data_IF_797016169253
#
_entry.id   IF_797016169253
#
_cell.length_a   1.000
_cell.length_b   1.000
_cell.length_c   1.000
_cell.angle_alpha   90.00
_cell.angle_beta   90.00
_cell.angle_gamma   90.00
#
_symmetry.space_group_name_H-M   'P 1'
#
loop_
_entity.id
_entity.type
_entity.pdbx_description
1 polymer ?
#
# COMPACT_ATOMS: atom_id res chain seq x y z
N UNK A 1 52.56 -13.13 5.15
CA UNK A 1 52.14 -14.04 5.44
C UNK A 1 50.98 -14.28 6.68
N UNK A 2 49.97 -14.23 7.06
CA UNK A 2 48.82 -13.99 6.02
C UNK A 2 48.17 -13.06 7.28
N UNK A 3 47.40 -12.59 6.69
CA UNK A 3 45.97 -11.28 7.05
C UNK A 3 45.06 -12.12 7.13
N UNK A 4 44.44 -12.25 8.52
CA UNK A 4 42.93 -12.91 8.80
C UNK A 4 42.30 -11.77 9.20
N UNK A 5 41.24 -12.01 8.00
CA UNK A 5 40.02 -11.24 7.37
C UNK A 5 39.24 -10.94 8.33
N UNK A 6 39.00 -10.18 9.37
CA UNK A 6 37.74 -9.38 10.59
C UNK A 6 36.27 -9.60 9.51
N UNK A 7 35.98 -10.53 9.16
CA UNK A 7 34.70 -10.01 8.69
C UNK A 7 33.38 -9.06 10.10
N UNK A 8 33.41 -8.31 10.23
CA UNK A 8 32.62 -7.42 11.09
C UNK A 8 31.17 -7.47 10.28
N UNK A 9 31.05 -8.29 10.59
CA UNK A 9 29.28 -8.74 10.49
C UNK A 9 28.64 -7.35 11.53
N UNK A 10 27.82 -6.65 10.62
CA UNK A 10 27.09 -5.48 10.95
C UNK A 10 25.90 -6.17 11.63
N UNK A 11 26.03 -6.15 12.46
CA UNK A 11 24.87 -6.45 13.31
C UNK A 11 23.39 -5.57 12.50
N UNK A 12 22.71 -6.18 11.74
CA UNK A 12 21.38 -5.34 11.73
C UNK A 12 20.99 -5.42 13.08
N UNK A 13 20.48 -4.07 13.40
CA UNK A 13 20.11 -3.52 14.53
C UNK A 13 18.35 -4.54 15.10
N UNK A 14 18.58 -5.17 15.99
CA UNK A 14 17.14 -5.61 16.00
C UNK A 14 16.47 -4.67 16.60
N UNK A 15 15.58 -3.93 16.17
CA UNK A 15 13.88 -3.67 17.14
C UNK A 15 14.08 -2.05 17.04
N UNK A 16 14.64 -1.42 16.33
CA UNK A 16 14.05 -0.37 15.76
C UNK A 16 12.60 -0.26 15.54
N UNK A 17 11.24 -0.10 16.72
CA UNK A 17 9.97 -0.21 16.19
C UNK A 17 9.98 1.48 15.19
N UNK A 18 9.33 0.77 13.97
CA UNK A 18 9.13 1.65 13.04
C UNK A 18 7.92 2.17 13.67
N UNK A 19 8.31 3.62 13.42
CA UNK A 19 6.94 4.76 14.12
C UNK A 19 6.87 5.99 13.15
N UNK A 20 5.84 6.71 13.53
CA UNK A 20 5.71 7.59 12.16
C UNK A 20 6.29 9.52 13.35
N UNK A 21 6.96 9.54 12.84
CA UNK A 21 7.73 11.34 13.09
C UNK A 21 6.62 12.36 13.11
N UNK A 22 5.36 12.40 13.56
CA UNK A 22 3.87 13.33 13.45
C UNK A 22 2.84 12.94 14.39
N UNK A 23 2.21 14.02 14.88
CA UNK A 23 1.08 13.75 15.48
C UNK A 23 -0.09 12.94 15.07
N UNK A 24 -0.71 11.77 16.07
CA UNK A 24 -1.51 10.83 15.73
C UNK A 24 -2.86 11.93 15.48
N UNK A 25 -4.12 11.59 14.70
CA UNK A 25 -5.31 12.31 14.71
C UNK A 25 -5.83 12.31 15.89
N UNK A 26 -6.51 13.35 16.67
CA UNK A 26 -7.26 13.66 17.57
C UNK A 26 -8.61 12.70 17.92
N UNK A 27 -8.88 12.69 18.89
CA UNK A 27 -10.07 11.57 19.33
C UNK A 27 -11.42 12.55 18.59
N UNK A 28 -11.65 13.75 18.64
CA UNK A 28 -12.19 14.37 17.68
C UNK A 28 -12.46 14.33 16.65
N UNK A 29 -11.16 14.12 16.11
CA UNK A 29 -11.11 13.81 14.41
C UNK A 29 -11.77 12.69 14.22
N UNK A 30 -11.06 11.31 15.13
CA UNK A 30 -11.80 10.03 15.12
C UNK A 30 -12.86 10.36 14.85
N UNK A 31 -13.59 10.35 16.28
CA UNK A 31 -15.41 10.58 16.28
C UNK A 31 -15.98 11.23 14.93
N UNK A 32 -15.47 12.38 14.53
CA UNK A 32 -15.89 12.52 13.14
C UNK A 32 -15.71 12.20 12.12
N UNK A 33 -15.09 11.45 12.01
CA UNK A 33 -14.86 10.63 10.84
C UNK A 33 -15.88 9.61 10.91
N UNK A 34 -15.84 8.71 12.44
CA UNK A 34 -16.91 7.66 12.14
C UNK A 34 -18.78 7.61 11.93
N UNK A 35 -18.46 9.18 12.40
CA UNK A 35 -19.55 9.77 12.29
C UNK A 35 -19.99 9.78 10.94
N UNK A 36 -19.89 9.76 10.04
CA UNK A 36 -20.04 9.93 8.53
C UNK A 36 -19.81 9.41 7.77
N UNK A 37 -20.41 7.85 7.98
CA UNK A 37 -20.21 6.69 6.87
C UNK A 37 -20.41 6.91 5.34
N UNK A 38 -19.94 6.47 4.59
CA UNK A 38 -20.45 6.70 2.58
C UNK A 38 -21.44 6.81 1.92
N UNK A 39 -22.78 5.74 3.22
CA UNK A 39 -23.31 5.66 3.16
C UNK A 39 -24.45 4.91 4.25
N UNK A 40 -25.72 5.16 4.30
CA UNK A 40 -26.74 4.64 5.41
C UNK A 40 -26.66 3.05 5.63
N UNK A 41 -25.94 2.14 4.46
CA UNK A 41 -25.68 0.79 5.21
C UNK A 41 -24.30 0.01 4.32
N UNK A 42 -23.82 -0.59 4.80
CA UNK A 42 -22.58 -1.08 3.70
C UNK A 42 -22.77 -1.59 2.30
N UNK A 43 -22.15 -0.77 1.38
CA UNK A 43 -22.19 -0.52 -0.25
C UNK A 43 -21.40 -1.87 -0.67
N UNK A 44 -21.25 -3.25 -0.22
CA UNK A 44 -20.36 -4.55 -0.72
C UNK A 44 -21.50 -5.33 -2.08
N UNK A 45 -20.38 -4.95 -2.39
CA UNK A 45 -20.39 -5.70 -4.01
C UNK A 45 -19.86 -7.08 -4.27
N UNK A 46 -20.67 -7.89 -5.24
CA UNK A 46 -19.71 -9.28 -5.71
C UNK A 46 -18.04 -8.86 -6.02
N UNK A 47 -18.06 -7.74 -6.92
CA UNK A 47 -17.28 -7.89 -7.74
C UNK A 47 -17.35 -6.13 -8.07
N UNK A 48 -16.00 -5.46 -7.66
CA UNK A 48 -15.43 -3.80 -8.11
C UNK A 48 -14.91 -4.09 -9.39
N UNK A 49 -15.12 -2.73 -10.43
CA UNK A 49 -14.38 -2.89 -11.09
C UNK A 49 -14.57 -1.38 -11.87
N UNK A 50 -13.54 -1.24 -12.00
CA UNK A 50 -12.58 0.44 -12.05
C UNK A 50 -11.25 0.25 -13.04
N UNK A 51 -10.58 -0.34 -12.83
CA UNK A 51 -9.00 -0.40 -13.83
C UNK A 51 -9.92 -0.54 -15.11
N UNK A 52 -9.21 -0.23 -15.77
CA UNK A 52 -9.28 0.32 -17.44
C UNK A 52 -10.47 0.72 -17.81
N UNK A 53 -11.44 1.55 -16.89
CA UNK A 53 -12.71 1.92 -17.38
C UNK A 53 -13.07 3.44 -17.23
N UNK A 54 -13.81 3.97 -17.72
CA UNK A 54 -14.15 5.39 -17.84
C UNK A 54 -15.48 5.82 -16.47
N UNK A 55 -15.26 6.63 -15.79
CA UNK A 55 -16.90 7.39 -15.53
C UNK A 55 -18.03 7.00 -15.89
N UNK A 56 -18.91 6.75 -15.69
CA UNK A 56 -19.90 6.15 -16.53
C UNK A 56 -20.34 5.23 -17.53
N UNK A 57 -18.99 4.10 -17.57
CA UNK A 57 -19.04 3.32 -17.81
C UNK A 57 -19.27 1.72 -17.02
N UNK A 58 -20.36 0.94 -17.88
CA UNK A 58 -20.39 -0.73 -16.51
C UNK A 58 -20.72 0.13 -15.39
N UNK A 59 -20.39 -1.10 -13.87
CA UNK A 59 -20.17 -0.54 -12.45
C UNK A 59 -18.99 0.60 -12.38
N UNK A 60 -18.30 1.13 -12.82
CA UNK A 60 -17.38 2.08 -12.52
C UNK A 60 -17.89 2.71 -11.03
N UNK A 61 -19.27 3.41 -11.50
CA UNK A 61 -19.36 4.34 -10.63
C UNK A 61 -19.95 3.31 -9.09
N UNK A 62 -20.92 2.73 -9.22
CA UNK A 62 -21.33 1.60 -8.36
C UNK A 62 -20.10 1.28 -7.90
N UNK A 63 -18.79 0.65 -8.40
CA UNK A 63 -17.62 0.34 -7.96
C UNK A 63 -16.97 1.44 -6.83
N UNK A 64 -16.34 2.85 -7.81
CA UNK A 64 -16.28 4.00 -7.00
C UNK A 64 -17.02 4.37 -5.60
N UNK A 65 -18.13 4.19 -5.81
CA UNK A 65 -18.85 4.43 -4.65
C UNK A 65 -18.59 3.03 -3.23
N UNK A 66 -18.86 2.14 -3.71
CA UNK A 66 -18.36 1.15 -2.50
C UNK A 66 -17.08 0.89 -2.07
N UNK A 67 -16.14 1.09 -3.05
CA UNK A 67 -14.93 1.51 -2.48
C UNK A 67 -14.32 2.01 -1.33
N UNK A 68 -15.31 3.88 -0.81
CA UNK A 68 -15.51 4.05 -0.05
C UNK A 68 -15.68 3.56 1.50
N UNK A 69 -16.26 2.27 1.00
CA UNK A 69 -16.09 1.32 2.73
C UNK A 69 -14.97 0.92 3.21
N UNK A 70 -13.83 0.62 2.04
CA UNK A 70 -12.89 0.27 2.57
C UNK A 70 -12.04 1.50 3.33
N UNK A 71 -12.05 3.02 3.13
CA UNK A 71 -11.76 3.89 3.89
C UNK A 71 -12.17 4.25 5.02
N UNK A 72 -13.56 3.76 5.21
CA UNK A 72 -14.43 3.96 6.29
C UNK A 72 -14.09 3.03 7.38
N UNK A 73 -13.92 1.29 6.94
CA UNK A 73 -13.42 0.60 7.76
C UNK A 73 -12.01 0.95 8.27
N UNK A 74 -11.18 1.89 7.87
CA UNK A 74 -9.81 2.04 8.23
C UNK A 74 -10.21 3.34 9.60
N UNK A 75 -11.21 4.16 9.31
CA UNK A 75 -11.40 5.36 10.22
C UNK A 75 -11.91 4.88 11.56
N UNK A 76 -12.98 3.67 11.22
CA UNK A 76 -13.68 2.44 11.96
C UNK A 76 -12.49 1.77 13.38
N UNK A 77 -11.56 1.28 12.58
CA UNK A 77 -10.38 0.88 13.65
C UNK A 77 -9.43 1.47 14.15
N UNK A 78 -9.47 2.84 13.72
CA UNK A 78 -8.29 3.52 14.43
C UNK A 78 -9.18 3.95 15.41
N UNK A 79 -10.43 4.64 15.23
CA UNK A 79 -11.71 4.91 16.34
C UNK A 79 -11.68 3.91 17.39
N UNK A 80 -11.81 2.38 16.80
CA UNK A 80 -11.50 1.24 18.08
C UNK A 80 -10.95 1.57 19.18
N UNK A 81 -9.35 1.65 18.25
CA UNK A 81 -8.24 1.53 18.97
C UNK A 81 -7.62 2.20 19.99
N UNK A 82 -8.13 3.74 19.31
CA UNK A 82 -7.29 4.91 20.28
C UNK A 82 -8.22 5.58 20.91
N UNK A 83 -9.97 4.75 21.32
CA UNK A 83 -10.61 5.38 22.09
C UNK A 83 -11.38 3.98 22.92
N UNK A 84 -11.01 2.56 22.10
CA UNK A 84 -12.05 1.45 22.76
C UNK A 84 -13.89 1.84 22.39
N UNK A 85 -13.78 2.72 21.27
CA UNK A 85 -15.69 3.08 21.35
C UNK A 85 -16.20 1.64 20.83
N UNK A 86 -16.44 1.06 21.40
CA UNK A 86 -17.86 -0.18 21.15
C UNK A 86 -18.71 -0.19 19.98
N UNK A 87 -18.99 0.86 19.88
CA UNK A 87 -19.82 1.64 18.62
C UNK A 87 -19.19 1.28 17.22
N UNK A 88 -18.11 1.83 17.65
CA UNK A 88 -17.33 1.87 16.46
C UNK A 88 -16.97 0.36 16.04
N UNK A 89 -16.65 -0.27 16.45
CA UNK A 89 -16.06 -1.91 16.75
C UNK A 89 -17.31 -2.91 16.00
N UNK A 90 -18.11 -2.58 16.60
CA UNK A 90 -20.13 -2.88 16.23
C UNK A 90 -20.09 -2.85 14.85
N UNK A 91 -20.08 -1.39 14.69
CA UNK A 91 -20.50 -1.49 12.77
C UNK A 91 -19.29 -1.76 12.08
N UNK A 92 -17.68 -1.90 12.59
CA UNK A 92 -16.61 -2.59 12.17
C UNK A 92 -16.99 -3.71 11.50
N UNK A 93 -17.19 -4.55 12.73
CA UNK A 93 -18.12 -5.91 12.09
C UNK A 93 -19.15 -6.44 11.30
N UNK A 94 -20.24 -5.58 10.89
CA UNK A 94 -21.11 -5.06 10.48
C UNK A 94 -20.98 -5.07 8.76
N UNK A 95 -20.11 -4.04 8.61
CA UNK A 95 -18.99 -3.65 7.36
C UNK A 95 -18.42 -5.01 7.02
N UNK A 96 -17.26 -5.60 8.01
CA UNK A 96 -16.71 -6.88 7.69
C UNK A 96 -17.86 -7.90 7.09
N UNK A 97 -18.48 -8.32 7.39
CA UNK A 97 -19.47 -9.26 7.88
C UNK A 97 -19.92 -9.02 5.94
N UNK A 98 -20.64 -7.69 6.15
CA UNK A 98 -21.68 -7.82 4.16
C UNK A 98 -20.70 -7.54 2.98
N UNK A 99 -19.33 -7.26 3.62
CA UNK A 99 -18.46 -7.78 2.55
C UNK A 99 -17.62 -8.49 2.45
N UNK A 100 -17.19 -9.72 3.40
CA UNK A 100 -16.26 -10.93 3.09
C UNK A 100 -17.53 -12.04 2.93
N UNK A 101 -19.07 -11.67 3.10
CA UNK A 101 -19.93 -12.54 2.55
C UNK A 101 -20.10 -12.41 1.16
N UNK A 102 -20.38 -11.29 0.50
CA UNK A 102 -20.46 -10.70 -0.55
C UNK A 102 -19.44 -10.87 -1.74
N UNK A 103 -18.49 -10.63 -1.31
CA UNK A 103 -17.66 -10.18 -2.12
C UNK A 103 -16.72 -11.40 -2.85
N UNK A 104 -16.40 -11.40 -3.59
CA UNK A 104 -15.83 -12.76 -5.00
C UNK A 104 -14.68 -12.15 -5.23
N UNK A 105 -13.01 -12.42 -4.67
CA UNK A 105 -11.84 -12.14 -5.09
C UNK A 105 -11.84 -12.28 -6.52
N UNK A 106 -11.88 -11.16 -7.59
CA UNK A 106 -11.46 -11.46 -9.12
C UNK A 106 -10.44 -11.33 -9.42
N UNK A 107 -9.13 -11.23 -8.24
CA UNK A 107 -7.44 -10.93 -8.10
C UNK A 107 -6.84 -9.55 -9.49
N UNK A 108 -7.80 -9.31 -9.34
CA UNK A 108 -7.37 -8.22 -9.59
C UNK A 108 -6.86 -7.12 -8.94
N UNK A 109 -5.44 -7.21 -9.01
CA UNK A 109 -4.74 -6.36 -7.66
C UNK A 109 -5.20 -4.77 -7.88
N UNK A 110 -5.36 -3.74 -9.00
CA UNK A 110 -5.76 -2.59 -9.05
C UNK A 110 -7.41 -2.13 -8.77
N UNK A 111 -8.15 -2.97 -8.93
CA UNK A 111 -9.54 -3.12 -8.28
C UNK A 111 -9.52 -3.66 -6.76
N UNK A 112 -8.64 -4.46 -6.57
CA UNK A 112 -8.60 -4.47 -5.26
C UNK A 112 -7.84 -4.56 -4.13
N UNK A 113 -6.75 -3.23 -5.01
CA UNK A 113 -5.94 -2.65 -4.33
C UNK A 113 -6.49 -2.04 -2.37
N UNK A 114 -7.42 -1.72 -2.32
CA UNK A 114 -7.98 -0.84 -1.33
C UNK A 114 -8.61 -2.17 -0.28
N UNK A 115 -8.83 -3.47 -0.67
CA UNK A 115 -9.07 -4.21 0.69
C UNK A 115 -7.63 -4.57 1.64
N UNK A 116 -6.66 -3.60 1.20
CA UNK A 116 -5.37 -3.15 2.23
C UNK A 116 -6.17 -2.54 3.26
N UNK A 117 -7.43 -2.02 3.71
CA UNK A 117 -8.27 -1.59 4.69
C UNK A 117 -8.57 -2.50 5.23
N UNK A 118 -9.67 -3.16 4.75
CA UNK A 118 -9.80 -4.51 5.61
C UNK A 118 -9.10 -5.48 6.22
N UNK A 119 -7.86 -5.71 5.16
CA UNK A 119 -7.09 -6.80 5.89
C UNK A 119 -6.59 -6.16 7.23
N UNK A 120 -6.00 -5.04 7.26
CA UNK A 120 -5.74 -3.99 8.39
C UNK A 120 -6.87 -4.21 9.32
N UNK A 121 -8.04 -3.47 9.27
CA UNK A 121 -9.11 -3.65 10.33
C UNK A 121 -9.02 -5.14 10.78
N UNK A 122 -9.16 -5.97 9.99
CA UNK A 122 -8.95 -7.49 10.75
C UNK A 122 -7.53 -7.85 11.24
N UNK A 123 -6.23 -7.29 11.07
CA UNK A 123 -5.26 -7.64 11.89
C UNK A 123 -5.19 -6.56 13.38
N UNK A 124 -5.98 -5.48 13.29
CA UNK A 124 -6.11 -4.80 14.21
C UNK A 124 -7.50 -5.04 15.46
N UNK A 125 -7.68 -5.89 15.12
CA UNK A 125 -9.06 -6.61 15.83
C UNK A 125 -9.71 -7.62 15.55
N UNK A 126 -8.67 -8.61 15.57
CA UNK A 126 -9.28 -9.81 15.35
C UNK A 126 -9.88 -10.52 16.39
N UNK A 127 -9.57 -10.08 18.07
CA UNK A 127 -9.17 -10.55 19.37
C UNK A 127 -10.48 -10.06 20.07
N UNK A 128 -11.36 -8.78 19.26
CA UNK A 128 -12.22 -7.98 19.64
C UNK A 128 -13.25 -8.02 18.74
N UNK A 129 -13.47 -8.58 17.55
CA UNK A 129 -14.48 -9.29 17.07
C UNK A 129 -15.56 -10.04 17.55
N UNK A 130 -16.78 -10.34 16.67
CA UNK A 130 -17.43 -11.57 17.16
C UNK A 130 -17.09 -12.72 16.44
N UNK A 131 -16.84 -13.54 16.99
CA UNK A 131 -15.77 -14.72 16.79
C UNK A 131 -16.86 -15.50 15.18
N UNK A 132 -17.46 -15.69 14.65
CA UNK A 132 -18.29 -15.99 13.30
C UNK A 132 -17.82 -14.82 12.23
N UNK A 133 -17.73 -13.19 12.77
CA UNK A 133 -17.04 -12.42 11.90
C UNK A 133 -15.53 -12.54 11.73
N UNK A 134 -14.77 -12.84 12.87
CA UNK A 134 -13.55 -12.78 12.85
C UNK A 134 -13.42 -13.87 11.82
N UNK A 135 -13.70 -15.04 12.02
CA UNK A 135 -13.26 -16.45 11.29
C UNK A 135 -14.07 -16.30 9.73
N UNK A 136 -15.14 -15.77 9.13
CA UNK A 136 -15.00 -15.11 7.84
C UNK A 136 -14.48 -14.86 7.07
N UNK A 137 -13.58 -13.48 8.23
CA UNK A 137 -12.45 -12.63 7.42
C UNK A 137 -11.58 -12.89 7.68
N UNK A 138 -11.12 -13.71 8.46
CA UNK A 138 -9.31 -14.55 8.55
C UNK A 138 -9.90 -15.32 7.27
N UNK A 139 -11.18 -16.53 6.83
CA UNK A 139 -11.15 -17.34 5.67
C UNK A 139 -11.08 -16.35 4.24
N UNK A 140 -11.95 -15.62 4.34
CA UNK A 140 -11.46 -14.55 3.02
C UNK A 140 -10.15 -13.96 2.98
N UNK A 141 -9.60 -13.23 4.01
CA UNK A 141 -8.16 -12.75 3.86
C UNK A 141 -6.96 -14.15 3.23
N UNK A 142 -7.23 -15.60 4.32
CA UNK A 142 -6.66 -16.40 3.96
C UNK A 142 -6.54 -17.03 1.95
N UNK A 143 -8.23 -16.39 1.18
CA UNK A 143 -8.76 -17.12 0.19
C UNK A 143 -7.70 -16.23 -0.60
N UNK A 144 -7.90 -14.50 -0.64
CA UNK A 144 -7.05 -13.56 -1.00
C UNK A 144 -5.87 -14.07 -1.45
N UNK A 145 -5.18 -13.97 -0.26
CA UNK A 145 -3.86 -13.97 -0.23
C UNK A 145 -2.97 -15.54 -1.14
N UNK A 146 -3.33 -16.55 -0.91
CA UNK A 146 -3.47 -17.86 -1.63
C UNK A 146 -3.39 -17.83 -3.55
N UNK A 147 -5.16 -17.34 -3.51
CA UNK A 147 -5.17 -17.21 -4.94
C UNK A 147 -4.19 -15.71 -5.91
N UNK A 148 -4.11 -15.16 -5.22
CA UNK A 148 -2.78 -14.36 -5.27
C UNK A 148 -1.50 -15.06 -6.03
N UNK A 149 -0.96 -15.34 -4.84
CA UNK A 149 -0.12 -16.22 -5.07
C UNK A 149 0.07 -17.66 -6.07
N UNK A 150 -1.16 -18.64 -6.29
CA UNK A 150 -1.34 -18.64 -6.88
C UNK A 150 -1.06 -18.18 -8.42
N UNK A 151 -1.79 -17.47 -8.99
CA UNK A 151 -1.66 -16.40 -9.77
C UNK A 151 -0.21 -16.08 -10.35
N UNK A 152 0.52 -15.62 -9.14
CA UNK A 152 2.11 -14.84 -9.46
C UNK A 152 2.60 -16.15 -9.86
N UNK A 153 2.44 -17.34 -8.94
CA UNK A 153 3.18 -18.55 -9.42
C UNK A 153 2.99 -19.42 -11.02
N UNK A 154 1.41 -18.96 -11.53
CA UNK A 154 1.03 -20.00 -12.78
C UNK A 154 1.74 -18.73 -13.81
N UNK A 155 1.91 -17.56 -13.55
CA UNK A 155 2.58 -16.82 -14.51
C UNK A 155 4.04 -16.19 -14.26
N UNK A 156 5.30 -17.28 -13.93
CA UNK A 156 6.33 -16.78 -13.26
C UNK A 156 7.07 -16.95 -15.02
N UNK A 157 7.75 -15.73 -15.17
CA UNK A 157 8.49 -15.30 -16.79
C UNK A 157 7.05 -15.38 -17.39
N UNK A 158 5.95 -14.74 -17.80
CA UNK A 158 5.21 -14.29 -18.40
C UNK A 158 5.80 -12.62 -18.80
N UNK A 159 5.60 -12.73 -20.51
CA UNK A 159 6.37 -11.61 -20.75
C UNK A 159 5.36 -10.23 -20.86
N UNK A 160 4.03 -10.29 -20.42
CA UNK A 160 2.91 -9.31 -19.97
C UNK A 160 3.36 -8.59 -19.08
N UNK A 161 3.63 -7.30 -19.33
CA UNK A 161 3.95 -5.85 -18.45
C UNK A 161 3.29 -6.35 -17.22
N UNK A 162 2.06 -6.39 -16.78
CA UNK A 162 1.17 -6.81 -15.61
C UNK A 162 1.66 -7.80 -14.71
N UNK A 163 2.35 -8.62 -14.89
CA UNK A 163 2.99 -9.30 -13.88
C UNK A 163 4.54 -9.10 -13.31
N UNK A 164 4.95 -7.56 -14.06
CA UNK A 164 6.24 -7.14 -13.50
C UNK A 164 6.13 -5.93 -13.16
N UNK A 165 5.08 -4.84 -13.53
CA UNK A 165 4.56 -3.23 -13.16
C UNK A 165 4.28 -3.15 -11.79
N UNK A 166 3.48 -2.18 -11.70
CA UNK A 166 2.67 -2.13 -10.66
C UNK A 166 1.37 -3.09 -10.09
N UNK A 167 0.64 -3.44 -11.19
CA UNK A 167 0.07 -4.37 -10.99
C UNK A 167 0.93 -6.06 -10.04
N UNK A 168 1.32 -5.76 -10.21
CA UNK A 168 1.94 -7.08 -9.62
C UNK A 168 2.84 -6.58 -7.88
N UNK A 169 3.51 -5.46 -7.80
CA UNK A 169 3.56 -4.66 -6.82
C UNK A 169 2.43 -4.58 -5.50
N UNK A 170 1.43 -4.12 -6.28
CA UNK A 170 -0.27 -4.18 -5.51
C UNK A 170 -0.40 -5.86 -5.18
N UNK A 171 -0.30 -6.71 -5.66
CA UNK A 171 -0.37 -7.99 -5.58
C UNK A 171 0.14 -8.50 -4.59
N UNK A 172 1.32 -8.13 -4.46
CA UNK A 172 2.83 -8.37 -3.38
C UNK A 172 2.43 -7.40 -2.02
N UNK A 173 2.06 -6.43 -2.20
CA UNK A 173 1.29 -5.40 -1.11
C UNK A 173 0.34 -6.63 -0.07
N UNK A 174 -0.59 -7.05 -1.09
CA UNK A 174 -1.99 -7.34 -0.79
C UNK A 174 -1.63 -8.87 0.50
N UNK A 175 -0.64 -9.83 -0.72
CA UNK A 175 0.06 -10.67 0.19
C UNK A 175 0.64 -10.89 1.19
N UNK A 176 1.56 -9.82 1.27
CA UNK A 176 2.17 -9.63 2.36
C UNK A 176 1.55 -8.68 3.70
N UNK A 177 0.66 -7.98 3.12
CA UNK A 177 -0.11 -7.64 4.16
C UNK A 177 -1.17 -8.93 4.96
N UNK A 178 -1.86 -9.39 3.86
CA UNK A 178 -2.56 -10.97 4.62
C UNK A 178 -1.91 -11.85 4.91
N UNK A 179 -0.42 -12.04 4.43
CA UNK A 179 0.41 -12.77 5.97
C UNK A 179 0.76 -12.49 6.79
N UNK A 180 0.58 -11.13 6.98
CA UNK A 180 0.94 -10.34 8.23
C UNK A 180 -0.28 -10.38 9.56
N UNK A 181 -1.32 -10.16 8.62
CA UNK A 181 -2.84 -10.24 9.62
C UNK A 181 -3.05 -11.84 9.75
N UNK A 182 -2.43 -12.58 9.33
CA UNK A 182 -3.00 -14.36 9.21
C UNK A 182 -1.91 -15.03 10.63
N UNK A 183 -0.67 -13.98 11.05
CA UNK A 183 0.32 -14.28 11.71
C UNK A 183 1.10 -15.96 10.78
N UNK A 184 1.12 -16.10 9.18
CA UNK A 184 1.56 -17.12 8.68
C UNK A 184 3.08 -17.06 8.13
N UNK A 185 3.70 -17.33 9.10
CA UNK A 185 5.59 -16.88 8.64
C UNK A 185 5.58 -17.92 6.96
N UNK A 186 4.92 -18.71 6.67
CA UNK A 186 4.97 -19.36 5.31
C UNK A 186 4.54 -18.77 3.86
N UNK A 187 3.59 -17.90 4.74
CA UNK A 187 3.11 -17.14 3.89
C UNK A 187 3.60 -16.00 3.35
N UNK A 188 4.17 -14.98 4.78
CA UNK A 188 5.19 -14.17 4.57
C UNK A 188 6.16 -14.25 3.98
N UNK A 189 6.92 -15.60 4.08
CA UNK A 189 8.39 -16.11 3.31
C UNK A 189 7.91 -15.69 1.92
N UNK A 190 6.86 -16.46 1.53
CA UNK A 190 6.43 -16.30 0.01
C UNK A 190 6.03 -15.28 -0.96
N UNK A 191 5.67 -14.23 0.25
CA UNK A 191 5.37 -12.74 -0.27
C UNK A 191 6.64 -11.73 -0.54
N UNK A 192 8.18 -12.71 0.69
CA UNK A 192 9.20 -12.16 0.76
C UNK A 192 9.95 -12.41 -0.74
N UNK A 193 9.61 -13.51 -0.93
CA UNK A 193 9.88 -14.25 -2.85
C UNK A 193 9.69 -13.42 -3.44
N UNK A 194 8.50 -12.78 -3.56
CA UNK A 194 7.55 -12.32 -4.90
C UNK A 194 8.28 -11.23 -4.67
N UNK A 195 8.56 -10.66 -3.32
CA UNK A 195 9.05 -9.45 -3.36
C UNK A 195 10.14 -8.98 -4.25
N UNK A 196 11.27 -9.77 -3.94
CA UNK A 196 12.77 -10.17 -4.14
C UNK A 196 12.52 -10.12 -6.12
N UNK A 197 11.59 -11.39 -6.63
CA UNK A 197 11.30 -11.06 -7.72
C UNK A 197 11.33 -10.06 -8.43
N UNK A 198 10.04 -9.31 -8.25
CA UNK A 198 9.59 -8.12 -8.45
C UNK A 198 10.78 -6.78 -8.52
N UNK A 199 11.44 -6.63 -7.33
CA UNK A 199 12.90 -5.62 -7.65
C UNK A 199 13.43 -6.38 -9.11
N UNK A 200 14.01 -7.28 -9.29
CA UNK A 200 14.57 -7.96 -10.08
C UNK A 200 13.43 -7.24 -11.77
N UNK A 201 12.36 -7.89 -11.80
CA UNK A 201 12.00 -7.57 -12.58
C UNK A 201 11.16 -6.10 -13.29
N UNK A 202 10.75 -5.17 -12.02
CA UNK A 202 10.13 -4.18 -12.21
C UNK A 202 11.02 -2.65 -12.27
N UNK A 203 12.54 -3.06 -11.55
CA UNK A 203 13.61 -1.55 -11.55
C UNK A 203 14.75 -2.20 -12.68
N UNK A 204 15.31 -0.67 -13.22
CA UNK A 204 16.26 -1.04 -13.46
C UNK A 204 17.43 -0.23 -12.59
N UNK A 205 18.75 -0.83 -12.69
CA UNK A 205 19.96 -0.74 -11.56
C UNK A 205 19.98 0.23 -10.88
N UNK A 206 19.62 1.65 -12.01
CA UNK A 206 19.70 2.77 -11.10
C UNK A 206 18.18 3.14 -10.24
N UNK A 207 17.40 2.55 -10.67
CA UNK A 207 16.06 2.72 -9.70
C UNK A 207 14.77 2.95 -10.62
N UNK A 208 14.77 3.27 -12.06
CA UNK A 208 14.08 3.66 -13.08
C UNK A 208 13.19 2.71 -12.91
N UNK A 209 11.55 3.20 -12.38
CA UNK A 209 10.49 1.79 -12.61
C UNK A 209 10.29 1.05 -13.79
N UNK A 210 9.57 0.23 -14.51
CA UNK A 210 9.54 -0.03 -15.70
C UNK A 210 7.86 0.38 -16.22
N UNK A 211 7.30 1.02 -15.54
CA UNK A 211 6.02 1.74 -15.31
C UNK A 211 6.29 3.30 -15.84
N UNK A 212 7.44 4.00 -15.58
CA UNK A 212 8.11 4.47 -16.08
C UNK A 212 7.80 4.77 -17.41
N UNK A 213 8.99 3.67 -17.74
CA UNK A 213 9.26 3.54 -18.95
C UNK A 213 8.52 3.51 -20.43
N UNK A 214 7.49 2.57 -19.82
CA UNK A 214 6.20 2.25 -20.38
C UNK A 214 5.30 3.53 -20.66
N UNK A 215 4.93 4.20 -19.67
CA UNK A 215 3.91 5.72 -19.54
C UNK A 215 4.61 6.38 -19.49
N UNK A 216 5.97 6.98 -19.50
CA UNK A 216 6.40 8.17 -19.33
C UNK A 216 5.66 9.37 -18.12
N UNK A 217 4.98 8.68 -16.76
CA UNK A 217 4.53 9.13 -16.07
C UNK A 217 5.04 9.17 -14.50
N UNK A 218 5.43 9.96 -13.69
CA UNK A 218 5.92 9.91 -12.53
C UNK A 218 4.62 9.19 -11.99
N UNK A 219 3.58 9.95 -11.57
CA UNK A 219 1.99 9.12 -11.06
C UNK A 219 2.29 7.76 -11.19
N UNK A 220 2.72 7.23 -12.41
CA UNK A 220 2.89 5.40 -12.06
C UNK A 220 4.26 5.21 -11.54
N UNK A 221 5.16 6.02 -11.40
CA UNK A 221 6.26 5.17 -10.57
C UNK A 221 6.08 5.33 -9.10
N UNK A 222 4.90 6.72 -8.54
CA UNK A 222 4.28 6.59 -7.47
C UNK A 222 3.18 5.37 -7.46
N UNK A 223 2.50 4.98 -8.00
CA UNK A 223 1.78 4.20 -8.07
C UNK A 223 2.30 2.50 -7.92
N UNK A 224 3.59 2.32 -8.76
CA UNK A 224 4.03 1.32 -8.73
C UNK A 224 4.37 1.35 -6.97
N UNK A 225 5.63 2.26 -6.41
CA UNK A 225 6.35 2.25 -5.76
C UNK A 225 5.48 1.99 -4.28
N UNK A 226 4.66 2.26 -4.02
CA UNK A 226 3.96 2.88 -2.82
C UNK A 226 3.24 1.59 -2.35
N UNK A 227 2.99 0.47 -3.13
CA UNK A 227 2.63 -0.88 -2.52
C UNK A 227 4.07 -1.68 -2.23
N UNK A 228 5.20 -1.11 -3.10
CA UNK A 228 6.31 -2.05 -2.11
C UNK A 228 6.69 -1.27 -1.28
N UNK A 229 6.99 -0.34 -1.22
CA UNK A 229 7.28 0.25 0.45
C UNK A 229 6.18 0.16 1.77
N UNK A 230 5.07 0.42 1.49
CA UNK A 230 4.45 -0.40 2.58
C UNK A 230 3.94 -1.81 2.65
N UNK A 231 4.71 -2.54 1.94
CA UNK A 231 4.88 -4.06 2.33
C UNK A 231 6.32 -4.09 2.53
N UNK A 232 7.46 -3.32 2.46
CA UNK A 232 8.53 -3.61 3.46
C UNK A 232 8.61 -2.51 4.64
N UNK A 233 7.36 -1.77 4.72
CA UNK A 233 7.32 -1.41 5.66
C UNK A 233 6.71 -2.53 7.05
N UNK A 234 5.99 -3.06 6.53
CA UNK A 234 4.96 -3.95 7.32
C UNK A 234 6.42 -5.28 7.61
N UNK A 235 7.14 -5.45 6.83
CA UNK A 235 8.16 -6.76 6.96
C UNK A 235 9.33 -5.30 7.93
N UNK A 236 9.58 -4.61 7.65
CA UNK A 236 10.62 -3.80 8.85
C UNK A 236 9.96 -3.94 10.46
N UNK A 237 8.36 -3.95 10.63
CA UNK A 237 7.96 -4.53 11.69
C UNK A 237 7.99 -5.63 12.41
N UNK A 238 8.13 -6.22 11.33
CA UNK A 238 8.23 -7.81 11.68
C UNK A 238 10.02 -8.29 11.90
N UNK A 239 11.09 -7.57 11.86
CA UNK A 239 12.17 -7.00 11.99
C UNK A 239 12.81 -7.85 10.73
N UNK A 240 12.58 -7.84 9.52
CA UNK A 240 13.03 -7.54 8.16
C UNK A 240 13.34 -6.62 7.57
N UNK A 241 14.49 -6.07 7.10
CA UNK A 241 14.94 -4.69 5.89
C UNK A 241 14.18 -5.24 4.57
N UNK A 242 13.37 -5.66 4.24
CA UNK A 242 13.27 -5.64 2.73
C UNK A 242 13.49 -4.46 1.81
N UNK A 243 13.79 -3.17 2.46
CA UNK A 243 14.01 -1.85 2.05
C UNK A 243 15.40 -1.70 1.22
N UNK A 244 16.39 -3.00 1.86
CA UNK A 244 18.08 -3.12 1.47
C UNK A 244 17.83 -4.22 0.12
N UNK A 245 16.71 -4.89 0.17
CA UNK A 245 17.15 -6.37 -0.54
C UNK A 245 17.69 -6.38 -2.29
N UNK A 246 18.25 -6.92 -2.21
CA UNK A 246 18.74 -6.62 -3.68
C UNK A 246 17.93 -7.41 -4.33
N UNK A 247 17.35 -7.41 -5.76
CA UNK A 247 17.46 -8.08 -6.89
C UNK A 247 18.45 -8.79 -7.67
N UNK A 248 18.59 -9.00 -8.77
CA UNK A 248 19.35 -10.27 -9.54
C UNK A 248 20.49 -9.08 -10.08
N UNK A 249 20.45 -7.55 -9.79
CA UNK A 249 21.44 -7.45 -10.54
C UNK A 249 21.60 -5.88 -9.57
N UNK A 250 21.22 -6.41 -8.22
CA UNK A 250 21.51 -5.22 -7.21
C UNK A 250 20.38 -4.39 -7.07
N UNK A 251 19.23 -4.07 -7.92
CA UNK A 251 18.10 -3.26 -7.26
C UNK A 251 17.71 -3.29 -6.07
N UNK A 252 17.07 -2.24 -5.95
CA UNK A 252 16.56 -1.68 -4.39
C UNK A 252 15.67 -0.95 -4.22
N UNK A 253 14.99 -1.02 -3.91
CA UNK A 253 13.77 -0.60 -3.11
C UNK A 253 14.24 1.18 -2.55
N UNK A 254 15.68 1.16 -2.00
CA UNK A 254 16.30 2.39 -2.08
C UNK A 254 16.31 3.08 -2.95
N UNK A 255 17.42 2.08 -3.91
CA UNK A 255 17.41 2.93 -5.31
C UNK A 255 16.34 3.60 -6.10
N UNK A 256 15.52 2.90 -6.23
CA UNK A 256 13.86 3.42 -6.96
C UNK A 256 13.59 4.68 -5.67
N UNK A 257 13.18 4.57 -4.58
CA UNK A 257 12.83 6.03 -4.37
C UNK A 257 13.96 6.89 -4.23
N UNK A 258 15.00 6.76 -4.09
CA UNK A 258 15.95 7.82 -4.25
C UNK A 258 16.28 8.43 -5.99
N UNK A 259 15.99 7.82 -6.93
CA UNK A 259 15.57 7.87 -8.14
C UNK A 259 14.41 8.96 -8.54
N UNK A 260 13.81 8.98 -7.85
CA UNK A 260 12.73 9.97 -7.66
C UNK A 260 12.87 11.42 -7.22
N UNK A 261 13.41 11.27 -6.31
CA UNK A 261 14.06 12.48 -5.73
C UNK A 261 13.66 13.70 -6.03
N UNK A 262 14.78 13.87 -7.12
CA UNK A 262 15.04 15.56 -7.57
C UNK A 262 13.62 15.97 -8.22
N UNK A 263 12.73 15.00 -8.63
CA UNK A 263 11.66 15.25 -9.02
C UNK A 263 10.29 16.06 -7.85
N UNK A 264 11.01 15.23 -6.81
CA UNK A 264 9.78 15.32 -6.02
C UNK A 264 10.27 16.63 -5.02
N UNK A 265 11.79 16.99 -5.00
CA UNK A 265 12.38 18.08 -4.55
C UNK A 265 11.85 19.03 -5.32
N UNK A 266 11.76 19.29 -6.82
CA UNK A 266 11.45 20.76 -7.45
C UNK A 266 12.60 20.81 -8.00
N UNK A 267 13.54 19.69 -8.41
CA UNK A 267 15.09 20.05 -9.10
C UNK A 267 15.13 19.33 -10.75
N UNK A 268 14.10 18.70 -10.76
CA UNK A 268 13.73 18.45 -11.64
C UNK A 268 12.09 18.38 -12.43
N UNK A 269 11.78 18.93 -13.35
CA UNK A 269 9.98 18.65 -13.18
C UNK A 269 10.10 17.45 -14.70
N UNK A 270 8.83 17.25 -14.77
CA UNK A 270 8.35 16.12 -15.76
C UNK A 270 7.12 16.48 -16.37
N UNK A 271 6.89 16.52 -18.03
CA UNK A 271 5.67 16.33 -18.06
C UNK A 271 4.65 15.48 -18.24
N UNK A 272 3.46 14.92 -17.60
CA UNK A 272 3.04 13.19 -17.71
C UNK A 272 2.57 12.92 -19.03
N UNK A 273 2.90 11.83 -19.07
CA UNK A 273 2.68 11.04 -20.35
C UNK A 273 2.78 11.56 -22.03
N UNK A 274 3.81 12.48 -21.96
CA UNK A 274 3.83 12.90 -23.30
C UNK A 274 4.46 11.95 -24.20
N UNK A 275 4.86 10.67 -23.64
CA UNK A 275 5.51 9.86 -24.78
C UNK A 275 4.42 8.25 -24.21
N UNK A 276 3.58 8.36 -23.38
CA UNK A 276 2.77 6.87 -23.14
C UNK A 276 2.88 5.82 -24.21
N UNK A 277 2.97 4.63 -23.91
CA UNK A 277 3.00 4.08 -25.16
C UNK A 277 1.43 3.27 -24.55
N UNK A 278 0.52 3.62 -23.28
CA UNK A 278 -0.48 2.77 -23.28
C UNK A 278 -2.03 3.86 -23.68
N UNK A 279 -2.77 3.42 -24.35
CA UNK A 279 -3.94 3.88 -25.33
C UNK A 279 -4.73 4.58 -23.99
N UNK A 280 -4.93 3.52 -22.96
CA UNK A 280 -5.90 3.74 -22.29
C UNK A 280 -5.59 5.32 -21.37
N UNK A 281 -3.93 5.71 -21.21
CA UNK A 281 -3.85 6.60 -20.78
C UNK A 281 -4.42 8.42 -21.92
N UNK A 282 -4.43 7.74 -23.04
CA UNK A 282 -4.78 8.95 -24.41
C UNK A 282 -6.08 9.16 -24.14
N UNK A 283 -6.74 7.71 -23.30
CA UNK A 283 -8.41 7.47 -23.74
C UNK A 283 -9.00 8.66 -22.55
N UNK A 284 -8.03 8.48 -21.21
CA UNK A 284 -8.20 9.26 -19.95
C UNK A 284 -7.94 10.57 -19.81
N UNK A 285 -7.09 11.30 -20.86
CA UNK A 285 -6.78 12.77 -21.03
C UNK A 285 -7.26 13.13 -22.06
N UNK A 286 -8.13 12.16 -22.91
CA UNK A 286 -9.05 12.43 -24.10
C UNK A 286 -10.62 13.27 -22.99
N UNK A 287 -10.64 12.14 -22.30
CA UNK A 287 -12.02 12.54 -21.63
C UNK A 287 -11.71 13.33 -20.39
N UNK A 288 -10.81 14.65 -19.96
CA UNK A 288 -10.39 15.32 -19.69
C UNK A 288 -9.89 14.62 -17.78
N UNK A 289 -9.54 13.80 -17.80
CA UNK A 289 -9.30 12.93 -16.68
C UNK A 289 -8.64 13.81 -15.99
N UNK A 290 -8.14 14.20 -14.73
CA UNK A 290 -7.05 14.87 -13.84
C UNK A 290 -6.12 14.06 -13.59
N UNK A 291 -5.01 14.77 -13.94
CA UNK A 291 -4.00 14.27 -13.38
C UNK A 291 -3.33 13.33 -15.07
N UNK A 292 -3.64 12.90 -16.09
CA UNK A 292 -3.49 12.51 -17.51
C UNK A 292 -2.37 13.67 -18.24
N UNK A 293 -2.29 14.38 -18.00
CA UNK A 293 -1.68 15.72 -18.66
C UNK A 293 -0.54 16.56 -18.11
N UNK A 294 0.24 17.23 -18.63
CA UNK A 294 1.05 18.35 -17.82
C UNK A 294 2.18 18.24 -17.08
N UNK A 295 2.59 19.12 -15.91
CA UNK A 295 3.40 19.33 -15.34
C UNK A 295 3.22 18.76 -14.49
N UNK A 296 3.94 16.92 -13.75
CA UNK A 296 3.27 16.15 -12.42
C UNK A 296 3.51 17.26 -11.43
N UNK A 297 2.84 17.26 -10.61
CA UNK A 297 2.70 17.64 -9.07
C UNK A 297 3.18 17.06 -8.39
N UNK A 298 4.47 17.33 -7.21
CA UNK A 298 5.82 16.10 -6.14
C UNK A 298 4.12 15.87 -5.28
N UNK A 299 3.02 16.69 -4.93
CA UNK A 299 2.28 16.14 -4.07
C UNK A 299 1.63 15.15 -3.66
N UNK A 300 1.60 14.76 -5.61
CA UNK A 300 0.84 12.97 -5.45
C UNK A 300 2.34 11.84 -5.00
N UNK A 301 3.26 12.32 -4.52
CA UNK A 301 4.22 11.29 -4.15
C UNK A 301 3.94 11.22 -2.55
N UNK A 302 2.90 11.89 -1.34
CA UNK A 302 3.06 12.20 -0.16
C UNK A 302 2.87 10.91 0.43
N UNK A 303 2.16 10.14 -0.17
CA UNK A 303 1.56 8.83 0.79
C UNK A 303 2.38 8.11 0.74
N UNK A 304 3.58 8.04 -0.90
CA UNK A 304 5.01 7.16 -0.60
C UNK A 304 5.83 7.25 0.29
N UNK A 305 6.27 8.71 0.33
CA UNK A 305 7.52 9.32 1.45
C UNK A 305 6.90 9.73 2.49
N UNK A 306 5.85 9.73 2.82
CA UNK A 306 5.43 9.41 4.81
C UNK A 306 5.79 8.11 4.74
N UNK A 307 5.71 7.10 3.91
CA UNK A 307 5.35 5.43 4.36
C UNK A 307 7.00 5.29 4.17
N UNK A 308 7.42 5.77 2.95
CA UNK A 308 9.09 5.60 3.72
C UNK A 308 9.71 6.05 4.87
N UNK A 309 9.17 7.07 5.25
CA UNK A 309 9.78 7.46 6.83
C UNK A 309 9.75 6.49 7.84
N UNK A 310 8.97 5.06 7.26
CA UNK A 310 8.64 4.06 8.54
C UNK A 310 10.05 3.08 7.97
N UNK A 311 10.68 3.22 7.09
CA UNK A 311 11.85 2.37 5.95
C UNK A 311 13.30 3.24 6.71
N UNK A 312 12.90 4.58 6.65
CA UNK A 312 14.33 5.38 6.65
C UNK A 312 14.41 6.47 7.31
N UNK A 313 14.93 7.11 8.11
CA UNK A 313 14.27 8.53 8.58
C UNK A 313 15.01 9.46 7.63
N UNK A 314 16.01 9.48 7.16
CA UNK A 314 16.14 9.81 5.61
C UNK A 314 15.15 11.13 4.86
N UNK A 315 13.63 10.19 4.88
CA UNK A 315 13.02 10.51 3.59
C UNK A 315 11.89 11.88 4.70
N UNK A 316 11.98 11.85 5.96
CA UNK A 316 10.85 12.80 7.12
C UNK A 316 11.10 14.03 6.46
N UNK A 317 12.29 14.63 5.95
CA UNK A 317 12.51 16.28 5.39
C UNK A 317 12.06 16.41 4.54
N UNK A 318 11.72 15.26 3.39
CA UNK A 318 11.05 15.27 2.38
C UNK A 318 9.58 15.10 2.25
N UNK A 319 9.21 14.25 3.26
CA UNK A 319 7.81 14.09 3.36
C UNK A 319 6.52 14.93 3.70
N UNK A 320 7.61 15.98 4.51
CA UNK A 320 6.94 17.06 5.01
C UNK A 320 6.57 18.35 4.16
N UNK A 321 7.82 18.28 3.67
CA UNK A 321 7.94 19.03 1.86
C UNK A 321 6.32 18.84 1.22
N UNK A 322 6.37 17.39 1.23
CA UNK A 322 5.20 17.11 0.20
C UNK A 322 3.58 17.12 1.41
N UNK A 323 3.63 16.75 2.26
CA UNK A 323 2.32 17.02 3.31
C UNK A 323 3.44 17.70 4.76
N UNK A 324 2.59 18.10 5.47
CA UNK A 324 2.51 18.32 6.62
C UNK A 324 2.08 17.26 7.33
N UNK A 325 1.16 16.35 7.35
CA UNK A 325 0.91 15.35 8.22
C UNK A 325 0.92 14.17 7.41
N UNK A 326 1.18 12.86 7.91
CA UNK A 326 1.27 11.45 7.10
C UNK A 326 -0.60 11.21 6.57
N UNK A 327 -0.29 10.42 5.55
CA UNK A 327 -1.94 9.72 4.96
C UNK A 327 -2.76 9.15 6.11
N UNK A 328 -3.42 9.41 6.62
CA UNK A 328 -4.66 8.84 7.93
C UNK A 328 -4.41 7.22 8.15
N UNK A 329 -3.56 6.49 6.84
CA UNK A 329 -3.49 4.64 6.94
C UNK A 329 -2.44 4.64 7.44
N UNK A 330 -1.50 5.45 7.28
CA UNK A 330 0.12 5.15 7.70
C UNK A 330 -0.35 4.99 9.50
N UNK A 331 -0.93 5.13 9.87
CA UNK A 331 -1.06 5.12 11.81
C UNK A 331 -2.34 3.89 11.66
N UNK A 332 -2.34 3.18 10.92
CA UNK A 332 -2.86 1.70 10.86
C UNK A 332 -1.79 0.99 10.99
N UNK A 333 -0.71 1.07 10.68
CA UNK A 333 0.76 0.52 10.32
C UNK A 333 1.47 0.76 11.60
N UNK A 334 1.72 1.64 12.23
CA UNK A 334 2.97 2.41 13.07
C UNK A 334 2.33 3.53 14.15
N UNK A 335 2.86 3.36 15.19
CA UNK A 335 2.44 4.54 16.05
C UNK A 335 3.46 5.72 16.50
N UNK A 336 2.83 6.30 16.76
CA UNK A 336 4.15 7.95 16.93
C UNK A 336 5.06 7.54 17.85
N UNK A 337 6.03 8.31 17.25
CA UNK A 337 7.34 8.20 17.70
C UNK A 337 7.87 8.73 19.51
N UNK A 338 8.17 8.05 20.42
CA UNK A 338 8.23 8.29 21.57
C UNK A 338 9.02 9.70 21.71
N UNK A 339 8.56 10.48 22.34
CA UNK A 339 8.96 11.71 22.48
C UNK A 339 8.33 12.82 22.21
N UNK A 340 7.76 12.95 21.14
CA UNK A 340 6.75 14.00 20.42
C UNK A 340 5.14 14.14 21.51
N UNK A 341 5.04 13.19 22.34
CA UNK A 341 4.28 13.52 23.14
C UNK A 341 3.91 15.38 23.76
N UNK A 342 5.10 16.16 23.76
CA UNK A 342 5.57 17.14 24.85
C UNK A 342 5.35 18.62 23.88
N UNK A 343 4.64 18.35 22.63
CA UNK A 343 4.49 19.56 22.03
C UNK A 343 2.98 20.28 22.58
N UNK A 344 2.44 20.56 23.79
CA UNK A 344 1.36 20.62 23.49
C UNK A 344 0.88 22.63 22.90
#
# INVERSE_FOLDING_TARGET
MTAAILFLALAANPGSTTCLAARPPSVAALTRAVAHPPASEPQALAVIHTEGTLPHTGIHDESAAAVRDFGYLLDLVLAWRDTHDVAALARLATYLDAWVQRYRPSFDPIDETNLAHLIVAYRLTAADLPAPTAQRTRAFIQQLALGYLQRMEAHRGDDKSVWSNKWQSHRIKLVTLAASALNDPALFARARAAFVAQLSANLRPDGESRDFAERDALHYVVYDLEPLVLAAAVAQGQGEDWWRLPGAEGQTLAAALDWLLPFVRGQRQHEEFRHSQVRFDAQRAAAGLPGFSGVWDPKGAKALYWSATLLDPRYVAVARQLAEAPPRALWAYAPPCSGQAGLR
#
